data_IF_618717560797
#
_entry.id   IF_618717560797
#
_cell.length_a   1.000
_cell.length_b   1.000
_cell.length_c   1.000
_cell.angle_alpha   90.00
_cell.angle_beta   90.00
_cell.angle_gamma   90.00
#
_symmetry.space_group_name_H-M   'P 1'
#
loop_
_entity.id
_entity.type
_entity.pdbx_description
1 polymer ?
#
# COMPACT_ATOMS: atom_id res chain seq x y z
N UNK A 1 -3.99 -24.22 -10.31
CA UNK A 1 -3.20 -23.47 -8.93
C UNK A 1 -4.59 -21.78 -9.12
N UNK A 2 -3.51 -21.38 -10.19
CA UNK A 2 -4.10 -19.85 -11.16
C UNK A 2 -5.79 -19.69 -10.88
N UNK A 3 -6.13 -20.56 -12.22
CA UNK A 3 -7.61 -20.64 -12.23
C UNK A 3 -8.00 -20.43 -10.97
N UNK A 4 -8.07 -21.41 -10.05
CA UNK A 4 -8.98 -21.89 -8.95
C UNK A 4 -8.29 -20.17 -8.50
N UNK A 5 -7.96 -20.16 -8.12
CA UNK A 5 -7.57 -18.75 -7.18
C UNK A 5 -8.03 -17.54 -8.11
N UNK A 6 -8.30 -17.86 -9.30
CA UNK A 6 -8.75 -16.52 -10.19
C UNK A 6 -10.87 -16.25 -10.42
N UNK A 7 -11.17 -18.15 -9.92
CA UNK A 7 -12.00 -18.28 -9.71
C UNK A 7 -12.55 -17.72 -8.73
N UNK A 8 -11.84 -17.88 -7.77
CA UNK A 8 -12.85 -17.75 -5.79
C UNK A 8 -12.08 -16.15 -6.05
N UNK A 9 -11.79 -15.39 -6.29
CA UNK A 9 -11.59 -14.14 -6.28
C UNK A 9 -12.98 -13.43 -6.82
N UNK A 10 -12.86 -14.06 -7.98
CA UNK A 10 -14.12 -12.97 -8.51
C UNK A 10 -15.33 -13.76 -8.26
N UNK A 11 -15.72 -15.06 -7.53
CA UNK A 11 -16.87 -15.15 -6.61
C UNK A 11 -17.10 -14.06 -5.38
N UNK A 12 -15.82 -13.83 -4.88
CA UNK A 12 -16.12 -13.15 -3.71
C UNK A 12 -16.54 -11.42 -4.22
N UNK A 13 -15.42 -11.58 -5.06
CA UNK A 13 -15.50 -9.41 -5.96
C UNK A 13 -17.35 -9.66 -6.19
N UNK A 14 -17.81 -10.44 -6.93
CA UNK A 14 -18.97 -10.66 -7.46
C UNK A 14 -20.29 -10.67 -6.41
N UNK A 15 -19.80 -11.19 -4.92
CA UNK A 15 -20.14 -11.13 -3.78
C UNK A 15 -20.63 -9.57 -2.52
N UNK A 16 -19.59 -8.81 -3.35
CA UNK A 16 -19.44 -7.93 -2.21
C UNK A 16 -18.39 -6.56 -2.63
N UNK A 17 -18.50 -6.48 -4.06
CA UNK A 17 -18.04 -5.10 -4.89
C UNK A 17 -18.82 -4.04 -4.49
N UNK A 18 -20.45 -4.18 -4.31
CA UNK A 18 -21.38 -3.19 -4.26
C UNK A 18 -21.67 -2.82 -2.70
N UNK A 19 -20.69 -3.66 -1.47
CA UNK A 19 -20.46 -3.48 -0.33
C UNK A 19 -19.07 -2.67 0.45
N UNK A 20 -18.17 -2.85 -0.51
CA UNK A 20 -16.77 -1.92 -0.30
C UNK A 20 -16.31 -1.71 -1.37
N UNK A 21 -15.66 -0.25 -0.75
CA UNK A 21 -14.68 0.48 -1.63
C UNK A 21 -13.78 0.20 -1.76
N UNK A 22 -13.20 -0.72 -1.60
CA UNK A 22 -11.35 -1.20 -2.12
C UNK A 22 -11.26 -2.41 -1.77
N UNK A 23 -10.34 -2.95 -2.19
CA UNK A 23 -9.90 -4.29 -2.02
C UNK A 23 -8.19 -4.69 -2.28
N UNK A 24 -7.84 -5.71 -1.19
CA UNK A 24 -6.25 -5.22 -1.26
C UNK A 24 -5.49 -6.97 -1.63
N UNK A 25 -4.95 -7.13 -2.85
CA UNK A 25 -4.80 -8.11 -3.25
C UNK A 25 -3.20 -8.48 -2.16
N UNK A 26 -2.74 -9.46 -2.38
CA UNK A 26 -1.49 -9.72 -1.46
C UNK A 26 -0.37 -10.38 -2.19
N UNK A 27 0.67 -9.49 -2.97
CA UNK A 27 1.01 -10.04 -4.24
C UNK A 27 2.15 -11.74 -3.96
N UNK A 28 1.82 -11.92 -2.84
CA UNK A 28 3.18 -13.00 -2.61
C UNK A 28 2.11 -14.35 -3.08
N UNK A 29 1.17 -14.40 -2.47
CA UNK A 29 -0.02 -14.93 -2.63
C UNK A 29 -0.17 -15.82 -4.45
N UNK A 30 0.47 -15.14 -4.74
CA UNK A 30 0.39 -15.23 -6.15
C UNK A 30 1.56 -15.57 -7.16
N UNK A 31 2.75 -14.92 -6.36
CA UNK A 31 4.24 -15.13 -6.62
C UNK A 31 4.92 -16.20 -6.52
N UNK A 32 3.85 -17.05 -5.75
CA UNK A 32 4.37 -18.29 -5.14
C UNK A 32 3.95 -19.55 -5.94
N UNK A 33 3.26 -19.15 -6.93
CA UNK A 33 2.69 -19.39 -8.40
C UNK A 33 3.53 -19.52 -9.68
N UNK A 34 4.41 -18.58 -9.24
CA UNK A 34 5.20 -18.11 -10.77
C UNK A 34 4.33 -17.35 -11.73
N UNK A 35 4.65 -17.32 -12.88
CA UNK A 35 3.85 -16.71 -13.95
C UNK A 35 2.62 -17.08 -13.85
N UNK A 36 2.08 -17.73 -14.32
CA UNK A 36 0.45 -18.16 -14.32
C UNK A 36 -0.31 -17.39 -12.36
N UNK A 37 0.73 -17.68 -11.77
CA UNK A 37 0.11 -16.85 -10.31
C UNK A 37 -0.18 -15.35 -10.73
N UNK A 38 0.70 -14.40 -11.14
CA UNK A 38 1.23 -13.09 -11.44
C UNK A 38 -0.02 -12.87 -12.76
N UNK A 39 -0.06 -13.92 -13.34
CA UNK A 39 -1.56 -13.69 -14.41
C UNK A 39 -2.82 -14.00 -13.95
N UNK A 40 -2.83 -14.29 -12.85
CA UNK A 40 -4.17 -14.62 -11.68
C UNK A 40 -4.58 -12.53 -10.81
N UNK A 41 -3.38 -12.65 -10.74
CA UNK A 41 -3.27 -11.13 -10.06
C UNK A 41 -3.65 -10.57 -10.65
N UNK A 42 -2.86 -9.87 -12.15
CA UNK A 42 -3.12 -9.06 -12.82
C UNK A 42 -4.62 -9.44 -13.90
N UNK A 43 -5.36 -10.16 -13.68
CA UNK A 43 -6.82 -10.51 -14.20
C UNK A 43 -7.87 -10.16 -12.93
N UNK A 44 -7.60 -10.05 -11.37
CA UNK A 44 -8.19 -9.72 -10.41
C UNK A 44 -7.87 -8.40 -10.26
N UNK A 45 -6.79 -7.69 -10.47
CA UNK A 45 -6.70 -6.00 -9.90
C UNK A 45 -8.09 -5.37 -11.31
N UNK A 46 -7.90 -6.13 -12.85
CA UNK A 46 -8.72 -5.92 -13.98
C UNK A 46 -10.02 -5.50 -13.81
N UNK A 47 -10.35 -7.12 -13.05
CA UNK A 47 -11.67 -7.20 -12.55
C UNK A 47 -12.17 -6.65 -11.48
N UNK A 48 -11.83 -5.79 -10.46
CA UNK A 48 -11.77 -5.37 -9.75
C UNK A 48 -11.93 -3.96 -9.96
N UNK A 49 -11.53 -3.45 -10.72
CA UNK A 49 -11.25 -2.02 -11.25
C UNK A 49 -12.64 -1.73 -12.55
N UNK A 50 -12.91 -2.86 -13.02
CA UNK A 50 -13.86 -3.35 -13.96
C UNK A 50 -15.35 -2.83 -13.38
N UNK A 51 -15.24 -3.42 -11.79
CA UNK A 51 -16.46 -3.61 -10.67
C UNK A 51 -16.46 -2.02 -9.75
N UNK A 52 -15.54 -0.91 -10.65
CA UNK A 52 -15.15 0.29 -10.03
C UNK A 52 -14.52 0.43 -8.44
N UNK A 53 -14.04 -0.56 -7.91
CA UNK A 53 -13.24 -0.89 -6.75
C UNK A 53 -11.96 -0.20 -7.00
N UNK A 54 -11.66 0.43 -5.56
CA UNK A 54 -10.07 0.41 -5.83
C UNK A 54 -9.31 -0.48 -5.62
N UNK A 55 -8.11 -0.70 -6.27
CA UNK A 55 -7.29 -1.74 -5.57
C UNK A 55 -6.15 -1.48 -5.08
N UNK A 56 -5.78 -2.09 -3.79
CA UNK A 56 -4.27 -1.47 -2.78
C UNK A 56 -3.64 -2.67 -3.57
N UNK A 57 -2.33 -2.72 -3.93
CA UNK A 57 -1.32 -3.68 -3.88
C UNK A 57 -0.71 -3.99 -3.37
N UNK A 58 -0.74 -4.93 -2.38
CA UNK A 58 0.09 -4.81 -1.22
C UNK A 58 1.34 -6.27 -1.44
N UNK A 59 2.99 -4.80 -1.89
CA UNK A 59 3.68 -5.34 -2.56
C UNK A 59 4.97 -5.38 -1.97
N UNK A 60 4.79 -3.89 -0.89
CA UNK A 60 5.98 -3.63 -0.32
C UNK A 60 6.97 -3.95 -0.61
N UNK A 61 7.01 -2.88 -2.22
CA UNK A 61 8.68 -2.89 -2.50
C UNK A 61 8.98 -2.07 -1.82
N UNK A 62 10.84 -1.77 -2.04
CA UNK A 62 11.49 -1.29 -1.75
C UNK A 62 12.98 -1.26 -2.46
N UNK A 63 13.69 -0.18 -3.34
CA UNK A 63 14.51 -0.22 -3.70
C UNK A 63 14.94 1.10 -3.98
N UNK A 64 16.20 1.59 -4.42
CA UNK A 64 16.59 2.98 -5.27
C UNK A 64 16.49 2.91 -6.61
N UNK A 65 16.37 4.64 -6.69
CA UNK A 65 16.53 4.86 -8.49
C UNK A 65 15.91 4.41 -9.52
N UNK A 66 16.53 4.15 -10.66
CA UNK A 66 15.90 3.27 -11.52
C UNK A 66 15.04 1.87 -11.62
N UNK A 67 15.83 1.41 -10.37
CA UNK A 67 15.19 0.13 -9.94
C UNK A 67 13.83 0.36 -9.29
N UNK A 68 13.75 1.16 -8.38
CA UNK A 68 12.47 1.59 -7.71
C UNK A 68 11.21 2.25 -8.49
N UNK A 69 11.79 3.20 -9.87
CA UNK A 69 10.95 3.86 -11.10
C UNK A 69 10.41 2.34 -11.73
N UNK A 70 11.37 1.38 -11.84
CA UNK A 70 10.73 0.48 -12.61
C UNK A 70 9.65 -0.21 -11.81
N UNK A 71 9.87 -0.45 -10.79
CA UNK A 71 8.60 -0.98 -9.81
C UNK A 71 7.38 -0.19 -9.59
N UNK A 72 7.40 1.15 -9.23
CA UNK A 72 6.65 2.19 -9.54
C UNK A 72 6.28 1.97 -10.86
N UNK A 73 6.76 2.05 -11.84
CA UNK A 73 5.66 1.69 -13.51
C UNK A 73 5.08 1.02 -13.65
N UNK A 74 5.37 -0.72 -13.31
CA UNK A 74 5.46 -1.69 -13.26
C UNK A 74 3.84 -1.95 -12.67
N UNK A 75 3.80 -1.47 -11.35
CA UNK A 75 2.50 -1.12 -10.46
C UNK A 75 1.84 -0.22 -10.80
N UNK A 76 1.93 0.96 -10.59
CA UNK A 76 1.28 1.77 -10.91
C UNK A 76 0.84 2.95 -11.72
N UNK A 77 1.88 2.72 -12.57
CA UNK A 77 2.49 3.79 -13.58
C UNK A 77 2.31 2.66 -15.51
N UNK A 78 2.71 3.39 -16.33
CA UNK A 78 3.09 3.24 -17.50
C UNK A 78 4.04 2.63 -18.61
N UNK A 79 4.02 1.87 -19.23
CA UNK A 79 5.48 1.36 -19.99
C UNK A 79 5.11 1.85 -20.97
N UNK A 80 6.27 2.50 -22.07
CA UNK A 80 6.21 2.43 -23.90
C UNK A 80 6.78 1.42 -24.05
N UNK A 81 6.19 0.87 -25.10
CA UNK A 81 6.94 -0.24 -25.70
C UNK A 81 6.63 0.37 -27.52
N UNK A 82 7.70 0.77 -27.92
CA UNK A 82 7.55 1.06 -29.33
C UNK A 82 6.42 2.59 -29.29
N UNK A 83 5.70 2.60 -29.74
CA UNK A 83 4.46 3.32 -30.37
C UNK A 83 3.22 2.76 -29.22
N UNK A 84 3.42 2.17 -28.50
CA UNK A 84 2.29 1.56 -27.79
C UNK A 84 2.63 2.06 -26.18
N UNK A 85 1.90 2.21 -25.37
CA UNK A 85 1.98 2.83 -23.65
C UNK A 85 0.80 1.80 -23.42
N UNK A 86 1.04 0.66 -22.55
CA UNK A 86 0.53 -0.15 -21.38
C UNK A 86 0.78 -0.05 -19.98
N UNK A 87 -0.35 -0.09 -19.12
CA UNK A 87 -0.41 -0.15 -17.81
C UNK A 87 -0.27 -1.66 -17.24
N UNK A 88 0.79 -2.00 -16.46
CA UNK A 88 1.28 -3.55 -16.41
C UNK A 88 0.33 -4.16 -15.55
N UNK A 89 0.34 -3.52 -14.37
CA UNK A 89 -0.49 -3.71 -12.93
C UNK A 89 -1.85 -3.33 -13.01
N UNK A 90 -1.25 -1.87 -12.93
CA UNK A 90 -2.08 -0.77 -12.83
C UNK A 90 -3.44 -0.71 -11.54
N UNK A 91 -2.31 -1.01 -10.22
CA UNK A 91 -3.45 -0.83 -9.29
C UNK A 91 -3.41 0.45 -9.39
N UNK A 92 -4.44 1.44 -8.08
CA UNK A 92 -4.71 2.09 -7.57
C UNK A 92 -3.53 2.71 -6.30
N UNK A 93 -3.06 1.94 -5.79
CA UNK A 93 -2.53 2.25 -4.82
C UNK A 93 -1.57 1.18 -4.16
N UNK A 94 0.17 0.90 -3.90
CA UNK A 94 1.04 -0.31 -3.74
C UNK A 94 1.14 0.03 -2.45
N UNK A 95 1.90 -0.69 -1.12
CA UNK A 95 2.49 -0.40 -0.72
C UNK A 95 3.76 -0.69 -0.99
N UNK A 96 4.63 0.12 0.20
CA UNK A 96 5.77 0.72 -0.03
C UNK A 96 7.17 0.86 1.10
N UNK A 97 8.22 -0.14 1.01
CA UNK A 97 9.02 0.05 2.56
C UNK A 97 9.85 1.10 2.47
N UNK A 98 9.91 2.12 3.05
CA UNK A 98 10.86 3.37 3.54
C UNK A 98 11.95 2.93 4.07
N UNK A 99 12.76 1.79 4.38
CA UNK A 99 14.00 1.31 4.57
C UNK A 99 15.22 2.29 3.94
N UNK A 100 15.24 2.43 2.61
CA UNK A 100 15.91 2.77 1.81
C UNK A 100 16.04 4.16 1.28
N UNK A 101 14.78 5.50 1.94
CA UNK A 101 14.80 6.47 2.60
C UNK A 101 13.81 7.23 1.09
N UNK A 102 14.16 8.56 0.96
CA UNK A 102 13.84 9.15 -0.36
C UNK A 102 14.03 8.54 -1.64
N UNK A 103 15.04 7.90 -1.42
CA UNK A 103 15.60 7.73 -3.13
C UNK A 103 15.17 6.41 -3.16
N UNK A 104 14.47 5.59 -2.27
CA UNK A 104 13.38 4.04 -2.75
C UNK A 104 12.02 4.91 -2.46
N UNK A 105 11.56 6.06 -2.15
CA UNK A 105 10.26 6.55 -2.34
C UNK A 105 9.91 7.60 -3.16
N UNK A 106 11.10 8.23 -3.49
CA UNK A 106 10.86 9.03 -4.66
C UNK A 106 9.86 8.82 -6.14
N UNK A 107 10.83 7.94 -6.79
CA UNK A 107 10.46 7.32 -7.95
C UNK A 107 8.74 7.21 -8.15
N UNK A 108 8.29 6.50 -6.96
CA UNK A 108 6.96 6.24 -6.82
C UNK A 108 5.92 7.47 -6.83
N UNK A 109 6.77 8.44 -5.71
CA UNK A 109 5.83 9.93 -6.12
C UNK A 109 5.60 10.42 -7.43
N UNK A 110 6.50 10.45 -8.24
CA UNK A 110 7.07 10.63 -9.55
C UNK A 110 5.83 10.24 -10.20
N UNK A 111 5.40 8.87 -10.19
CA UNK A 111 4.32 8.20 -10.61
C UNK A 111 2.97 8.68 -9.92
N UNK A 112 3.07 8.95 -8.80
CA UNK A 112 1.74 8.78 -8.22
C UNK A 112 0.99 10.25 -8.75
N UNK A 113 2.09 11.52 -9.07
CA UNK A 113 1.80 12.75 -9.36
C UNK A 113 1.12 12.81 -10.92
N UNK A 114 2.00 12.15 -11.99
CA UNK A 114 1.45 11.63 -13.48
C UNK A 114 0.13 10.62 -13.50
N UNK A 115 -0.04 9.70 -13.21
CA UNK A 115 -0.80 8.97 -12.88
C UNK A 115 -1.92 8.96 -11.82
N UNK A 116 -1.95 9.98 -11.29
CA UNK A 116 -2.88 10.12 -10.01
C UNK A 116 -3.04 8.75 -9.65
N UNK A 117 -2.01 7.88 -8.91
CA UNK A 117 -2.21 6.97 -8.40
C UNK A 117 -1.34 7.07 -6.68
N UNK A 118 -1.45 6.47 -6.01
CA UNK A 118 -1.23 6.25 -4.20
C UNK A 118 -0.22 5.10 -3.94
N UNK A 119 0.31 5.56 -2.69
CA UNK A 119 1.20 4.78 -2.11
C UNK A 119 0.74 4.53 -0.19
N UNK A 120 0.88 2.94 0.19
CA UNK A 120 0.73 3.18 1.56
C UNK A 120 2.30 2.72 2.04
N UNK A 121 3.09 3.68 2.60
CA UNK A 121 4.24 3.37 3.02
C UNK A 121 4.30 2.85 5.08
N UNK A 122 5.42 1.21 4.69
CA UNK A 122 5.28 0.84 6.14
C UNK A 122 5.68 2.00 7.60
N UNK A 123 4.78 2.05 8.60
CA UNK A 123 5.16 3.14 9.38
C UNK A 123 5.57 2.14 10.63
N UNK A 124 4.55 1.84 10.98
CA UNK A 124 4.40 0.75 12.41
C UNK A 124 3.45 -0.68 11.97
N UNK A 125 4.23 -1.64 12.14
CA UNK A 125 3.13 -3.25 11.31
C UNK A 125 3.21 -3.84 12.88
N UNK A 126 1.94 -4.68 12.47
CA UNK A 126 1.68 -5.33 12.74
C UNK A 126 2.03 -6.68 13.96
N UNK A 127 3.00 -7.06 13.47
CA UNK A 127 3.74 -8.62 13.33
C UNK A 127 4.81 -8.28 14.60
N UNK A 128 5.05 -9.36 15.85
CA UNK A 128 5.33 -8.98 16.96
C UNK A 128 6.28 -8.80 16.71
N UNK A 129 7.76 -9.16 15.81
CA UNK A 129 8.97 -8.29 16.20
C UNK A 129 9.33 -6.94 15.39
N UNK A 130 8.34 -6.48 15.15
CA UNK A 130 8.35 -5.08 14.27
C UNK A 130 8.74 -4.18 15.39
N UNK A 131 8.81 -4.39 16.79
CA UNK A 131 9.35 -3.44 17.97
C UNK A 131 11.46 -3.43 17.76
N UNK A 132 11.66 -4.71 16.89
CA UNK A 132 13.24 -4.58 16.81
C UNK A 132 13.89 -3.45 16.43
N UNK A 133 13.21 -2.91 15.06
CA UNK A 133 13.63 -1.60 14.97
C UNK A 133 12.39 -0.37 14.81
N UNK A 134 11.25 -0.88 14.61
CA UNK A 134 10.63 0.47 14.75
C UNK A 134 10.19 1.29 15.99
N UNK A 135 10.51 0.47 17.02
CA UNK A 135 10.50 0.85 18.35
C UNK A 135 11.98 1.65 18.64
N UNK A 136 13.14 1.12 17.94
CA UNK A 136 14.31 1.64 17.95
C UNK A 136 14.46 3.10 18.58
N UNK A 137 14.82 4.17 19.41
CA UNK A 137 15.09 5.46 19.40
C UNK A 137 16.14 5.96 18.99
N UNK A 138 15.68 7.06 18.43
CA UNK A 138 16.51 8.06 17.82
C UNK A 138 16.58 9.19 18.44
N UNK A 139 17.38 9.93 19.00
CA UNK A 139 17.24 11.31 19.81
C UNK A 139 15.92 11.17 20.93
N UNK A 140 15.69 10.16 21.52
CA UNK A 140 14.40 9.97 22.62
C UNK A 140 13.26 9.67 21.23
N UNK A 141 13.27 9.88 20.20
CA UNK A 141 11.93 9.36 19.15
C UNK A 141 12.14 7.78 18.98
N UNK A 142 11.19 7.17 18.67
CA UNK A 142 11.00 5.90 18.49
C UNK A 142 11.00 6.21 16.67
N UNK A 143 11.90 5.12 15.61
CA UNK A 143 11.54 5.21 14.40
C UNK A 143 10.66 5.76 13.60
N UNK A 144 9.31 5.18 14.57
CA UNK A 144 8.15 4.93 13.35
C UNK A 144 7.56 5.89 13.53
N UNK A 145 7.73 6.81 14.90
CA UNK A 145 7.76 8.16 14.39
C UNK A 145 8.21 9.14 13.35
N UNK A 146 9.27 8.96 12.97
CA UNK A 146 10.65 9.69 12.30
C UNK A 146 9.96 9.57 10.76
N UNK A 147 9.78 7.88 10.47
CA UNK A 147 9.21 7.44 9.17
C UNK A 147 7.87 7.60 8.99
N UNK A 148 7.14 8.09 10.10
CA UNK A 148 5.72 8.75 10.12
C UNK A 148 5.27 10.27 9.70
N UNK A 149 6.51 11.41 10.43
CA UNK A 149 7.32 12.08 9.81
C UNK A 149 7.49 12.84 8.22
N UNK A 150 8.38 11.86 7.92
CA UNK A 150 8.69 11.58 6.17
C UNK A 150 7.13 11.36 5.40
N UNK A 151 6.55 10.84 5.85
CA UNK A 151 5.17 10.30 5.35
C UNK A 151 4.77 11.48 4.88
N UNK A 152 4.05 12.29 6.14
CA UNK A 152 3.62 13.61 6.01
C UNK A 152 4.45 14.55 4.82
N UNK A 153 6.01 14.50 5.03
CA UNK A 153 6.81 15.92 4.62
C UNK A 153 6.69 14.88 2.29
N UNK A 154 6.62 13.61 2.71
CA UNK A 154 6.60 12.90 1.24
C UNK A 154 5.07 13.36 0.73
N UNK A 155 3.78 13.31 1.49
CA UNK A 155 2.79 13.93 1.32
C UNK A 155 2.06 14.75 1.02
N UNK A 156 2.90 16.01 1.59
CA UNK A 156 2.83 17.33 1.06
C UNK A 156 2.81 17.65 -0.46
N UNK A 157 3.63 16.99 -1.13
CA UNK A 157 3.64 16.69 -2.83
C UNK A 157 2.85 15.99 -3.37
N UNK A 158 2.05 15.48 -2.89
CA UNK A 158 0.73 14.52 -3.72
C UNK A 158 -0.39 14.66 -3.20
N UNK A 159 -0.85 16.09 -3.01
CA UNK A 159 -2.23 16.20 -1.99
C UNK A 159 -3.30 15.98 -3.12
N UNK A 160 -4.50 15.33 -2.64
CA UNK A 160 -5.87 15.21 -3.29
C UNK A 160 -6.32 16.57 -2.73
N UNK A 161 -7.81 16.44 -3.00
CA UNK A 161 -8.42 17.77 -2.17
C UNK A 161 -8.43 17.57 -0.47
N UNK A 162 -8.51 16.23 -0.08
CA UNK A 162 -8.67 16.62 1.57
C UNK A 162 -7.29 15.68 1.89
N UNK A 163 -7.06 14.94 1.58
CA UNK A 163 -6.23 13.96 1.80
C UNK A 163 -5.04 13.79 0.86
N UNK A 164 -3.78 13.43 1.12
CA UNK A 164 -2.64 12.69 0.29
C UNK A 164 -2.65 11.63 -0.37
N UNK A 165 -1.92 11.25 -1.49
CA UNK A 165 -2.15 10.22 -2.11
C UNK A 165 -0.78 9.15 -1.42
N UNK A 166 -0.29 9.79 -0.58
CA UNK A 166 0.92 8.95 0.36
C UNK A 166 -0.04 8.94 2.03
N UNK A 167 -0.08 7.18 1.86
CA UNK A 167 -0.28 7.20 3.29
C UNK A 167 0.15 6.27 3.88
N UNK A 168 -0.12 5.94 5.03
CA UNK A 168 0.71 4.94 5.63
C UNK A 168 0.09 3.67 6.53
N UNK A 169 1.04 2.26 6.54
CA UNK A 169 0.35 1.60 7.01
C UNK A 169 0.75 1.48 8.71
N UNK A 170 -0.57 1.35 9.40
CA UNK A 170 -0.34 1.11 11.14
C UNK A 170 -1.33 0.26 11.74
N UNK A 171 -0.51 -0.79 11.93
CA UNK A 171 -1.13 -1.95 12.66
C UNK A 171 -2.23 -1.71 13.76
N UNK A 172 -3.30 -2.43 13.61
CA UNK A 172 -4.25 -2.54 14.76
C UNK A 172 -3.95 -2.64 16.01
N UNK A 173 -3.05 -3.63 16.64
CA UNK A 173 -2.10 -3.70 17.51
C UNK A 173 -1.61 -3.30 18.43
N UNK A 174 -1.60 -1.55 17.94
CA UNK A 174 -1.36 -0.63 18.61
C UNK A 174 -2.01 0.77 18.45
N UNK A 175 -2.93 0.59 19.22
CA UNK A 175 -4.24 1.68 19.28
C UNK A 175 -3.42 3.19 19.30
N UNK A 176 -2.31 2.85 20.61
CA UNK A 176 -1.79 4.56 20.93
C UNK A 176 -1.22 4.85 20.36
N UNK A 177 -0.60 4.02 19.47
CA UNK A 177 0.62 4.58 18.20
C UNK A 177 0.31 5.45 17.40
N UNK A 178 -1.25 4.62 16.86
CA UNK A 178 -2.19 5.22 16.20
C UNK A 178 -2.57 6.45 15.87
N UNK A 179 -2.93 6.81 17.26
CA UNK A 179 -2.97 8.37 17.93
C UNK A 179 -1.92 9.34 17.53
N UNK A 180 -0.89 8.63 18.12
CA UNK A 180 0.45 9.54 17.84
C UNK A 180 0.56 10.12 16.51
N UNK A 181 0.54 8.40 15.59
CA UNK A 181 0.81 8.48 14.28
C UNK A 181 -0.46 9.56 13.25
N UNK A 182 -1.77 9.77 13.84
CA UNK A 182 -2.99 10.34 13.13
C UNK A 182 -2.44 11.95 13.82
N UNK A 183 -1.47 12.20 14.76
CA UNK A 183 -1.40 13.50 14.86
C UNK A 183 0.26 14.05 13.71
N UNK A 184 1.03 13.08 13.62
CA UNK A 184 2.04 13.16 13.15
C UNK A 184 1.87 13.11 11.57
N UNK A 185 0.57 12.56 11.14
CA UNK A 185 0.58 12.87 9.67
C UNK A 185 -1.12 12.97 9.57
N UNK A 186 -1.58 14.14 9.57
CA UNK A 186 -2.63 14.03 9.94
C UNK A 186 -4.10 14.22 8.57
N UNK A 187 -2.81 14.10 7.19
CA UNK A 187 -3.58 14.14 5.52
C UNK A 187 -3.14 12.73 5.13
N UNK A 188 -2.61 11.76 5.77
CA UNK A 188 -2.50 10.62 5.20
C UNK A 188 -3.69 9.65 5.42
N UNK A 189 -4.03 8.92 4.79
CA UNK A 189 -5.00 7.50 4.49
C UNK A 189 -3.79 6.95 5.44
N UNK A 190 -4.58 5.65 6.62
CA UNK A 190 -3.71 5.05 7.32
C UNK A 190 -4.29 3.44 7.00
N UNK A 191 -3.53 2.40 6.37
CA UNK A 191 -4.20 1.11 6.10
C UNK A 191 -3.61 0.23 7.18
N UNK A 192 -4.91 0.05 8.05
CA UNK A 192 -4.80 -0.60 9.30
C UNK A 192 -5.07 -2.31 9.57
N UNK A 193 -3.85 -2.78 8.87
CA UNK A 193 -3.61 -4.51 9.17
C UNK A 193 -4.03 -5.03 10.59
N UNK A 194 -4.19 -6.34 10.94
CA UNK A 194 -4.60 -6.85 11.88
C UNK A 194 -5.66 -6.91 12.89
N UNK A 195 -6.79 -6.38 11.91
CA UNK A 195 -8.37 -6.49 12.26
C UNK A 195 -8.70 -7.78 12.26
N UNK A 196 -9.31 -8.24 13.33
CA UNK A 196 -9.85 -9.70 13.20
C UNK A 196 -8.75 -10.77 13.54
N UNK A 197 -8.59 -10.87 12.51
CA UNK A 197 -7.08 -12.35 12.69
C UNK A 197 -6.24 -12.09 13.58
N UNK A 198 -5.90 -10.91 13.77
CA UNK A 198 -4.47 -10.58 14.41
C UNK A 198 -5.13 -9.68 15.68
N UNK A 199 -6.29 -10.47 16.12
CA UNK A 199 -7.15 -9.31 17.92
C UNK A 199 -7.44 -8.06 17.67
N UNK A 200 -7.03 -6.97 16.64
CA UNK A 200 -7.67 -5.73 16.38
C UNK A 200 -9.34 -6.21 16.69
N UNK A 201 -9.92 -5.02 17.76
CA UNK A 201 -11.20 -4.66 17.43
C UNK A 201 -11.63 -3.35 17.07
N UNK A 202 -13.40 -3.52 16.30
CA UNK A 202 -13.65 -2.25 15.40
C UNK A 202 -12.95 -0.89 16.80
N UNK A 203 -13.46 -0.94 17.93
CA UNK A 203 -13.17 -0.14 18.74
C UNK A 203 -11.87 0.29 18.94
N UNK A 204 -10.57 -0.25 18.57
CA UNK A 204 -9.63 0.09 18.70
C UNK A 204 -9.19 1.32 17.34
N UNK A 205 -10.02 1.09 16.37
CA UNK A 205 -9.63 1.67 14.90
C UNK A 205 -10.23 2.96 15.26
N UNK A 206 -11.24 3.29 16.02
CA UNK A 206 -11.65 5.03 16.51
C UNK A 206 -10.45 5.97 16.79
N UNK A 207 -8.74 5.03 17.00
CA UNK A 207 -8.07 5.93 17.28
C UNK A 207 -7.12 6.60 15.57
N UNK A 208 -7.38 5.73 14.63
CA UNK A 208 -6.81 5.66 13.43
C UNK A 208 -7.07 6.74 12.47
N UNK A 209 -8.72 7.69 12.85
CA UNK A 209 -9.52 8.63 12.63
C UNK A 209 -9.18 9.86 13.07
#
# INVERSE_FOLDING_TARGET
AAEAIWQFNKEIVDKTYDLIPAVKPQIAMYEQFGLPGLAAFKKTVDYCKEKGLVVIGDIKRGDIGSTSAAYAVGHIGKVKVGSKTYAPFDEDFVTVNPYLGSDGVNPFLDVCKEEKKGIFVLVKTSNPSSGEFQDQKIDGRPLYELVGEKVAAWGSEVMGDEYSYVGAVVGATYPEMGKVLRKVMPKAYILVPGYGAQGGKGKDLVHFF
#
